data_IF_773477644583
#
_entry.id   IF_773477644583
#
_cell.length_a   1.000
_cell.length_b   1.000
_cell.length_c   1.000
_cell.angle_alpha   90.00
_cell.angle_beta   90.00
_cell.angle_gamma   90.00
#
_symmetry.space_group_name_H-M   'P 1'
#
loop_
_entity.id
_entity.type
_entity.pdbx_description
1 polymer ?
#
# COMPACT_ATOMS: atom_id res chain seq x y z
N UNK A 1 32.89 -8.43 8.55
CA UNK A 1 31.36 -8.83 7.95
C UNK A 1 30.28 -8.18 8.68
N UNK A 2 29.75 -7.30 7.47
CA UNK A 2 28.22 -6.22 8.16
C UNK A 2 27.20 -7.57 8.68
N UNK A 3 26.89 -7.32 9.78
CA UNK A 3 25.93 -8.17 9.85
C UNK A 3 24.64 -7.69 9.38
N UNK A 4 24.44 -8.27 8.08
CA UNK A 4 23.19 -7.61 7.38
C UNK A 4 21.98 -7.97 8.68
N UNK A 5 21.21 -6.45 8.36
CA UNK A 5 19.56 -6.71 9.52
C UNK A 5 18.89 -6.67 8.77
N UNK A 6 18.65 -7.96 8.22
CA UNK A 6 17.88 -9.01 7.91
C UNK A 6 16.51 -8.88 7.85
N UNK A 7 16.35 -8.84 9.40
CA UNK A 7 15.09 -8.22 9.71
C UNK A 7 15.14 -6.59 9.62
N UNK A 8 14.97 -5.63 9.22
CA UNK A 8 14.63 -4.25 8.37
C UNK A 8 14.10 -4.90 7.18
N UNK A 9 15.07 -5.57 6.70
CA UNK A 9 14.42 -5.57 4.61
C UNK A 9 13.11 -7.00 4.58
N UNK A 10 13.34 -7.72 5.62
CA UNK A 10 12.04 -8.81 5.88
C UNK A 10 10.84 -7.92 6.29
N UNK A 11 10.89 -7.34 7.05
CA UNK A 11 9.86 -6.75 7.68
C UNK A 11 9.36 -5.68 6.73
N UNK A 12 9.96 -4.71 6.10
CA UNK A 12 9.51 -4.14 4.90
C UNK A 12 8.94 -4.43 3.55
N UNK A 13 9.38 -6.17 3.36
CA UNK A 13 8.97 -7.06 2.27
C UNK A 13 7.41 -7.79 2.82
N UNK A 14 7.50 -7.80 4.01
CA UNK A 14 6.67 -8.70 4.60
C UNK A 14 5.33 -7.61 4.87
N UNK A 15 5.52 -6.01 5.29
CA UNK A 15 4.44 -4.87 5.36
C UNK A 15 3.82 -4.32 3.84
N UNK A 16 4.67 -4.69 2.77
CA UNK A 16 4.38 -4.24 1.66
C UNK A 16 3.31 -5.63 1.28
N UNK A 17 3.87 -7.30 1.41
CA UNK A 17 2.78 -7.76 0.78
C UNK A 17 1.63 -7.76 1.46
N UNK A 18 1.78 -7.63 2.81
CA UNK A 18 0.40 -7.96 3.61
C UNK A 18 -0.16 -6.33 3.09
N UNK A 19 0.47 -5.39 2.53
CA UNK A 19 -0.73 -4.31 2.10
C UNK A 19 -1.50 -4.79 0.78
N UNK A 20 -0.33 -5.28 -0.08
CA UNK A 20 -0.57 -5.76 -1.45
C UNK A 20 -2.04 -6.62 -1.40
N UNK A 21 -1.90 -7.71 -0.30
CA UNK A 21 -3.12 -8.49 -0.24
C UNK A 21 -4.13 -8.23 0.52
N UNK A 22 -4.21 -6.94 1.01
CA UNK A 22 -5.79 -6.59 2.01
C UNK A 22 -5.59 -5.78 0.53
N UNK A 23 -5.48 -5.03 -0.32
CA UNK A 23 -5.86 -4.37 -1.25
C UNK A 23 -6.30 -4.96 -2.57
N UNK A 24 -5.80 -6.29 -2.94
CA UNK A 24 -6.87 -7.34 -3.51
C UNK A 24 -7.91 -7.75 -3.01
N UNK A 25 -8.10 -8.13 -1.77
CA UNK A 25 -9.33 -8.52 -0.82
C UNK A 25 -10.06 -7.55 -1.22
N UNK A 26 -10.23 -6.17 -1.09
CA UNK A 26 -10.83 -5.56 -1.22
C UNK A 26 -11.44 -5.14 -2.76
N UNK A 27 -10.38 -5.12 -3.44
CA UNK A 27 -10.98 -5.20 -4.33
C UNK A 27 -11.83 -6.33 -5.17
N UNK A 28 -11.68 -7.72 -4.54
CA UNK A 28 -12.33 -9.02 -4.85
C UNK A 28 -13.92 -8.83 -4.30
N UNK A 29 -13.60 -8.10 -3.20
CA UNK A 29 -15.15 -8.19 -2.39
C UNK A 29 -16.15 -7.07 -2.94
N UNK A 30 -15.40 -5.73 -3.64
CA UNK A 30 -16.08 -4.99 -4.39
C UNK A 30 -16.45 -5.50 -5.85
N UNK A 31 -16.39 -6.71 -6.63
CA UNK A 31 -16.66 -7.14 -7.57
C UNK A 31 -17.64 -8.03 -7.69
N UNK A 32 -17.86 -8.62 -6.41
CA UNK A 32 -18.62 -10.03 -5.65
C UNK A 32 -19.81 -9.52 -5.30
N UNK A 33 -20.03 -8.36 -4.55
CA UNK A 33 -21.59 -8.18 -3.66
C UNK A 33 -21.20 -6.73 -2.75
N UNK A 34 -22.41 -6.04 -3.64
CA UNK A 34 -22.40 -4.56 -3.47
C UNK A 34 -22.58 -4.24 -1.90
N UNK A 35 -23.20 -5.60 -1.04
CA UNK A 35 -23.33 -4.93 0.21
C UNK A 35 -21.68 -5.05 1.19
N UNK A 36 -20.52 -5.67 0.40
CA UNK A 36 -18.94 -5.28 0.65
C UNK A 36 -18.68 -4.03 1.05
N UNK A 37 -19.40 -3.38 0.78
CA UNK A 37 -18.48 -1.86 1.11
C UNK A 37 -19.11 -1.44 1.90
N UNK A 38 -19.94 -2.09 3.04
CA UNK A 38 -20.04 -1.71 4.21
C UNK A 38 -18.55 -2.16 5.70
N UNK A 39 -17.64 -2.97 4.47
CA UNK A 39 -16.53 -3.75 5.19
C UNK A 39 -15.80 -2.86 4.68
N UNK A 40 -15.47 -1.84 2.95
CA UNK A 40 -14.32 -2.10 2.18
C UNK A 40 -14.23 -0.71 2.69
N UNK A 41 -14.96 0.00 2.90
CA UNK A 41 -15.14 1.10 3.44
C UNK A 41 -14.49 2.04 4.68
N UNK A 42 -14.49 1.20 5.68
CA UNK A 42 -13.58 1.16 6.84
C UNK A 42 -12.41 0.50 7.17
N UNK A 43 -12.24 -0.45 5.75
CA UNK A 43 -11.05 -1.04 5.59
C UNK A 43 -9.89 -0.24 5.42
N UNK A 44 -10.51 0.56 4.15
CA UNK A 44 -9.74 1.76 3.29
C UNK A 44 -9.46 2.97 3.85
N UNK A 45 -10.43 3.39 4.58
CA UNK A 45 -9.95 4.87 5.94
C UNK A 45 -9.37 4.60 6.87
N UNK A 46 -9.42 3.18 7.56
CA UNK A 46 -8.49 2.59 8.56
C UNK A 46 -7.13 1.88 8.64
N UNK A 47 -7.43 0.73 8.21
CA UNK A 47 -6.72 -0.42 7.55
C UNK A 47 -5.40 0.11 7.05
N UNK A 48 -5.87 0.55 5.64
CA UNK A 48 -4.72 0.47 4.55
C UNK A 48 -4.08 1.99 4.99
N UNK A 49 -4.63 2.74 6.11
CA UNK A 49 -3.30 4.36 5.89
C UNK A 49 -2.75 3.99 6.87
N UNK A 50 -3.01 2.70 7.84
CA UNK A 50 -2.38 2.08 8.95
C UNK A 50 -0.89 1.55 8.06
N UNK A 51 -0.91 0.38 7.19
CA UNK A 51 -0.69 -0.18 6.95
C UNK A 51 0.58 0.52 5.82
N UNK A 52 0.05 1.33 5.18
CA UNK A 52 0.64 2.62 4.44
C UNK A 52 1.92 3.31 4.96
N UNK A 53 1.35 3.73 6.37
CA UNK A 53 2.12 4.39 7.55
C UNK A 53 3.42 3.26 7.79
N UNK A 54 3.18 2.01 8.08
CA UNK A 54 4.30 1.41 8.42
C UNK A 54 5.14 0.93 7.19
N UNK A 55 4.71 0.77 5.88
CA UNK A 55 5.26 0.31 4.82
C UNK A 55 6.14 2.35 4.87
N UNK A 56 5.85 2.89 4.82
CA UNK A 56 6.59 3.96 5.09
C UNK A 56 7.51 4.59 5.73
N UNK A 57 6.89 3.61 7.11
CA UNK A 57 8.24 4.05 7.82
C UNK A 57 9.35 2.72 7.78
N UNK A 58 8.70 1.56 7.75
CA UNK A 58 9.61 0.72 7.30
C UNK A 58 10.89 1.09 6.16
N UNK A 59 10.13 1.46 5.09
CA UNK A 59 11.44 2.16 3.97
C UNK A 59 12.37 2.76 4.56
N UNK A 60 12.19 4.02 5.02
CA UNK A 60 12.79 4.68 5.59
C UNK A 60 14.22 3.99 6.25
N UNK A 61 13.18 3.43 7.33
CA UNK A 61 14.46 2.67 7.89
C UNK A 61 15.38 1.62 8.19
N UNK A 62 14.77 1.11 6.75
CA UNK A 62 15.86 -0.04 5.26
C UNK A 62 16.97 1.17 5.22
N UNK A 63 16.50 2.34 4.53
CA UNK A 63 17.19 3.23 3.51
C UNK A 63 18.52 3.36 4.75
N UNK A 64 17.90 3.44 5.73
CA UNK A 64 19.01 3.90 6.90
C UNK A 64 19.96 2.53 7.11
N UNK A 65 19.55 1.95 7.60
CA UNK A 65 20.39 0.92 7.90
C UNK A 65 21.09 -0.56 6.82
N UNK A 66 20.88 0.08 5.94
CA UNK A 66 21.30 -0.40 4.33
C UNK A 66 21.82 -0.06 3.69
N UNK A 67 22.42 1.74 3.96
CA UNK A 67 23.28 2.50 3.29
C UNK A 67 24.36 1.68 2.82
N UNK A 68 24.95 0.97 3.44
CA UNK A 68 26.40 0.16 2.70
C UNK A 68 26.13 -1.19 2.09
N UNK A 69 24.81 -1.76 1.87
CA UNK A 69 24.88 -2.75 1.02
C UNK A 69 24.02 -2.42 -0.60
N UNK A 70 24.52 -3.49 -1.33
CA UNK A 70 24.41 -3.82 -2.64
C UNK A 70 22.74 -3.57 -2.81
N UNK A 71 21.79 -4.24 -2.13
CA UNK A 71 20.70 -4.34 -2.89
C UNK A 71 20.01 -2.96 -2.62
N UNK A 72 20.52 -1.90 -1.51
CA UNK A 72 19.96 -0.85 -1.41
C UNK A 72 20.89 0.23 -2.44
N UNK A 73 22.27 0.05 -2.04
CA UNK A 73 22.88 0.64 -3.51
C UNK A 73 22.09 0.26 -4.84
N UNK A 74 21.76 -0.08 -5.43
CA UNK A 74 20.69 -0.36 -6.54
C UNK A 74 19.36 0.30 -6.96
N UNK A 75 18.84 0.77 -5.63
CA UNK A 75 17.71 1.72 -5.58
C UNK A 75 18.37 2.78 -5.39
N UNK A 76 18.47 3.75 -5.71
CA UNK A 76 19.56 5.29 -4.69
C UNK A 76 18.72 5.47 -3.48
N UNK A 77 19.23 5.88 -2.76
CA UNK A 77 19.19 6.16 -1.44
C UNK A 77 17.95 7.28 -1.29
N UNK A 78 17.29 7.85 -2.12
CA UNK A 78 16.26 8.68 -2.37
C UNK A 78 14.91 7.81 -2.65
N UNK A 79 15.15 6.38 -3.50
CA UNK A 79 14.11 5.82 -3.65
C UNK A 79 13.32 5.16 -2.32
N UNK A 80 13.98 4.67 -1.41
CA UNK A 80 12.99 4.47 -0.23
C UNK A 80 13.15 5.24 0.95
N UNK A 81 13.84 6.52 0.86
CA UNK A 81 13.85 7.63 1.69
C UNK A 81 12.62 8.63 1.51
N UNK A 82 12.48 8.74 0.43
CA UNK A 82 11.73 9.78 -0.70
C UNK A 82 10.58 9.07 -1.29
N UNK A 83 10.90 8.29 -2.36
CA UNK A 83 9.72 7.75 -3.43
C UNK A 83 8.85 7.08 -2.61
N UNK A 84 9.34 6.31 -2.01
CA UNK A 84 8.51 5.40 -1.27
C UNK A 84 7.72 6.25 -0.11
N UNK A 85 7.44 6.90 0.71
CA UNK A 85 6.50 7.68 1.37
C UNK A 85 5.90 8.42 0.20
N UNK A 86 6.46 9.13 -0.38
CA UNK A 86 6.00 9.67 -1.41
C UNK A 86 4.95 9.31 -2.12
N UNK A 87 4.77 7.99 -2.81
CA UNK A 87 4.13 7.26 -3.01
C UNK A 87 2.92 6.74 -1.82
N UNK A 88 3.18 5.66 -0.88
CA UNK A 88 2.66 5.93 0.28
C UNK A 88 1.50 6.98 0.70
N UNK A 89 2.22 8.29 0.33
CA UNK A 89 1.25 9.49 0.95
C UNK A 89 -0.09 9.56 -0.11
N UNK A 90 0.57 9.38 -1.16
CA UNK A 90 -0.59 9.46 -2.48
C UNK A 90 -1.36 8.47 -2.26
N UNK A 91 -0.60 7.31 -2.22
CA UNK A 91 -1.88 5.79 -2.13
C UNK A 91 -2.93 6.14 -0.80
N UNK A 92 -2.27 6.78 0.01
CA UNK A 92 -3.58 7.58 1.45
C UNK A 92 -4.36 8.48 0.92
N UNK A 93 -4.07 9.23 0.31
CA UNK A 93 -5.26 10.73 -0.69
C UNK A 93 -5.99 9.69 -1.36
N UNK A 94 -5.86 8.51 -2.56
CA UNK A 94 -6.56 7.88 -3.30
C UNK A 94 -7.45 7.02 -2.46
N UNK A 95 -6.79 6.43 -1.07
CA UNK A 95 -7.93 5.40 -0.40
C UNK A 95 -9.13 6.43 0.66
N UNK A 96 -8.43 7.72 0.60
CA UNK A 96 -9.54 8.45 1.38
C UNK A 96 -10.54 8.82 0.32
N UNK A 97 -10.19 9.38 -1.22
CA UNK A 97 -10.84 9.82 -2.08
C UNK A 97 -12.36 8.08 -2.39
N UNK A 98 -11.52 7.28 -2.62
CA UNK A 98 -12.48 5.86 -2.86
C UNK A 98 -12.92 5.91 -1.69
N UNK A 99 -12.81 5.72 -0.74
CA UNK A 99 -13.55 5.66 0.30
C UNK A 99 -14.87 6.31 0.24
N UNK A 100 -14.73 7.98 0.28
CA UNK A 100 -15.56 9.02 -0.22
C UNK A 100 -16.72 8.27 -1.52
N UNK A 101 -16.01 8.06 -2.82
CA UNK A 101 -16.89 7.66 -3.63
C UNK A 101 -17.69 6.69 -3.24
N UNK A 102 -17.28 5.59 -2.43
CA UNK A 102 -17.99 4.58 -2.22
C UNK A 102 -19.32 4.68 -1.06
N UNK A 103 -19.14 5.78 -0.08
CA UNK A 103 -19.84 6.36 0.48
C UNK A 103 -21.17 7.02 -0.40
N UNK A 104 -20.98 7.94 -1.20
CA UNK A 104 -21.49 9.04 -2.10
C UNK A 104 -22.18 8.03 -2.84
N UNK A 105 -22.01 7.37 -3.70
CA UNK A 105 -22.24 6.67 -4.98
C UNK A 105 -22.66 5.03 -5.09
N UNK A 106 -24.18 4.87 -4.87
CA UNK A 106 -24.54 3.28 -4.71
C UNK A 106 -24.48 2.47 -6.02
N UNK A 107 -23.77 3.22 -6.87
CA UNK A 107 -24.28 2.08 -8.20
C UNK A 107 -23.08 1.11 -8.43
N UNK A 108 -23.27 -0.10 -9.44
CA UNK A 108 -22.55 -1.03 -9.12
C UNK A 108 -21.24 -0.95 -10.09
N UNK A 109 -21.25 0.12 -11.11
CA UNK A 109 -20.41 0.56 -12.03
C UNK A 109 -19.18 1.66 -11.40
N UNK A 110 -19.88 2.01 -10.19
CA UNK A 110 -18.77 2.74 -9.45
C UNK A 110 -17.79 2.02 -8.22
N UNK A 111 -18.67 0.82 -7.86
CA UNK A 111 -18.05 -0.37 -7.33
C UNK A 111 -17.13 -1.24 -8.07
N UNK A 112 -17.43 -1.66 -9.35
CA UNK A 112 -16.00 -2.11 -10.48
C UNK A 112 -15.31 -0.81 -10.93
N UNK A 113 -15.21 0.39 -11.03
CA UNK A 113 -14.26 1.58 -11.02
C UNK A 113 -13.60 2.25 -10.28
N UNK A 114 -13.80 1.57 -8.46
CA UNK A 114 -13.00 1.83 -7.30
C UNK A 114 -12.36 0.70 -7.43
N UNK A 115 -12.51 -1.08 -7.97
CA UNK A 115 -12.13 -2.12 -7.66
C UNK A 115 -11.06 -2.20 -8.61
N UNK A 116 -11.36 -1.81 -9.87
CA UNK A 116 -9.94 -1.58 -11.21
C UNK A 116 -8.91 -0.35 -10.61
N UNK A 117 -9.41 0.70 -9.81
CA UNK A 117 -8.09 1.99 -9.45
C UNK A 117 -7.56 0.87 -8.30
N UNK A 118 -7.83 0.03 -7.32
CA UNK A 118 -6.96 -0.92 -6.36
C UNK A 118 -6.28 -1.70 -6.97
N UNK A 119 -6.34 -2.10 -7.99
CA UNK A 119 -5.59 -3.05 -8.84
C UNK A 119 -4.72 -2.50 -9.42
N UNK A 120 -4.46 -1.22 -10.02
CA UNK A 120 -3.73 -0.56 -10.76
C UNK A 120 -2.72 -0.14 -9.87
N UNK A 121 -3.21 0.47 -8.19
CA UNK A 121 -2.04 0.47 -7.32
C UNK A 121 -1.74 -0.53 -7.13
N UNK A 122 -1.77 -1.94 -6.59
CA UNK A 122 -1.23 -2.88 -6.44
C UNK A 122 -0.15 -3.44 -7.68
N UNK A 123 -0.95 -3.16 -8.66
CA UNK A 123 0.27 -3.28 -9.92
C UNK A 123 1.55 -2.31 -9.68
N UNK A 124 1.35 -0.94 -8.88
CA UNK A 124 2.38 -0.03 -8.75
C UNK A 124 2.92 -0.11 -7.90
N UNK A 125 2.88 -0.59 -6.54
CA UNK A 125 3.23 -0.97 -5.31
C UNK A 125 4.38 -2.26 -5.66
N UNK A 126 4.14 -3.19 -6.38
CA UNK A 126 4.63 -4.73 -6.62
C UNK A 126 6.46 -4.38 -7.45
N UNK A 127 6.87 -2.90 -7.33
CA UNK A 127 8.07 -2.53 -8.25
C UNK A 127 9.21 -3.55 -7.92
#
# INVERSE_FOLDING_TARGET
MAHINQSTVTNFRKARDDLVTLLEQQSTFLRHDINSRAYVIPNLRLQLIQHLDIVASLSRKMAVDSRHHPYVLVHQNGFYNSVVPMHCAALKGQCAHLADRLRDNLGTDVLVAVAKLIDQIVANLCF
#
